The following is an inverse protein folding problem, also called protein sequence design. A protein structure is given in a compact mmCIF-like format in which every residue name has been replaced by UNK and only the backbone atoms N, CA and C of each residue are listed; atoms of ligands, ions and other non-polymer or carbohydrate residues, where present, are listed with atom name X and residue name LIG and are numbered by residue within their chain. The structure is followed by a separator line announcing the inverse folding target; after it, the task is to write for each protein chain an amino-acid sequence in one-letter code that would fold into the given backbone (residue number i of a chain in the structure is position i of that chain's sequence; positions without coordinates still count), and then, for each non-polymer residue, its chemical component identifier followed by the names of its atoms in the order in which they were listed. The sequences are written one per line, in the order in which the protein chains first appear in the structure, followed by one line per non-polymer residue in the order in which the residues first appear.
data_IF_917744847151
#
_entry.id   IF_917744847151
#
_cell.length_a   1.000
_cell.length_b   1.000
_cell.length_c   1.000
_cell.angle_alpha   90.00
_cell.angle_beta   90.00
_cell.angle_gamma   90.00
#
_symmetry.space_group_name_H-M   'P 1'
#
loop_
_entity.id
_entity.type
_entity.pdbx_description
1 polymer ?
#
# COMPACT_ATOMS: atom_id res chain seq x y z
N UNK A 1 -20.92 -17.18 1.21
CA UNK A 1 -20.17 -15.35 1.05
C UNK A 1 -19.38 -15.35 2.21
N UNK A 2 -19.61 -16.07 3.41
CA UNK A 2 -18.77 -15.72 4.45
C UNK A 2 -17.47 -16.01 4.24
N UNK A 3 -17.72 -17.39 4.05
CA UNK A 3 -15.97 -18.05 3.57
C UNK A 3 -15.17 -17.39 2.78
N UNK A 4 -15.96 -16.42 1.16
CA UNK A 4 -15.16 -15.35 0.14
C UNK A 4 -14.32 -14.65 1.05
N UNK A 5 -15.52 -13.94 2.08
CA UNK A 5 -14.99 -12.34 2.95
C UNK A 5 -13.72 -13.17 3.71
N UNK A 6 -13.64 -13.96 4.16
CA UNK A 6 -12.34 -14.42 5.04
C UNK A 6 -11.37 -14.72 4.04
N UNK A 7 -11.49 -15.34 3.17
CA UNK A 7 -10.05 -15.23 2.34
C UNK A 7 -9.63 -14.08 2.05
N UNK A 8 -10.68 -12.79 1.27
CA UNK A 8 -10.12 -11.76 1.17
C UNK A 8 -9.27 -11.15 2.09
N UNK A 9 -9.94 -11.22 3.44
CA UNK A 9 -9.45 -10.32 4.73
C UNK A 9 -7.66 -11.49 4.71
N UNK A 10 -7.70 -12.32 4.65
CA UNK A 10 -6.26 -13.37 4.48
C UNK A 10 -5.44 -12.82 3.46
N UNK A 11 -6.08 -12.61 2.45
CA UNK A 11 -5.59 -12.40 1.31
C UNK A 11 -4.50 -10.92 1.28
N UNK A 12 -5.50 -10.24 1.53
CA UNK A 12 -5.28 -8.65 1.81
C UNK A 12 -3.86 -8.67 3.28
N UNK A 13 -4.20 -9.05 4.31
CA UNK A 13 -3.31 -9.90 5.50
C UNK A 13 -1.66 -9.53 4.45
N UNK A 14 -1.77 -10.79 3.61
CA UNK A 14 -0.87 -11.78 2.78
C UNK A 14 -0.28 -10.53 2.32
N UNK A 15 -1.14 -9.81 1.53
CA UNK A 15 -0.48 -8.81 0.28
C UNK A 15 0.13 -7.60 1.25
N UNK A 16 -0.36 -7.37 2.43
CA UNK A 16 0.33 -5.98 3.35
C UNK A 16 1.54 -6.65 4.02
N UNK A 17 1.90 -7.68 4.24
CA UNK A 17 3.23 -8.78 4.92
C UNK A 17 4.11 -8.78 3.70
N UNK A 18 3.88 -9.07 2.83
CA UNK A 18 4.32 -8.65 1.51
C UNK A 18 5.23 -7.04 0.95
N UNK A 19 4.03 -6.28 1.03
CA UNK A 19 4.92 -5.13 0.78
C UNK A 19 5.29 -4.32 2.27
N UNK A 20 4.82 -4.56 3.03
CA UNK A 20 5.84 -4.37 4.68
C UNK A 20 7.25 -5.10 4.53
N UNK A 21 7.54 -6.17 4.29
CA UNK A 21 9.00 -6.87 3.64
C UNK A 21 9.80 -5.76 2.27
N UNK A 22 8.72 -5.87 1.37
CA UNK A 22 8.70 -5.05 0.01
C UNK A 22 9.57 -3.99 0.54
N UNK A 23 8.78 -2.77 1.22
CA UNK A 23 9.18 -1.37 1.99
C UNK A 23 10.50 -1.11 2.74
N UNK A 24 10.69 -2.55 3.82
CA UNK A 24 11.95 -2.68 4.34
C UNK A 24 12.90 -2.95 3.22
N UNK A 25 12.68 -3.55 2.10
CA UNK A 25 13.88 -3.79 1.50
C UNK A 25 14.44 -2.74 0.79
N UNK A 26 13.23 -1.57 0.08
CA UNK A 26 13.10 -0.53 -0.15
C UNK A 26 13.98 0.71 0.55
N UNK A 27 13.73 0.53 1.89
CA UNK A 27 14.43 1.22 2.35
C UNK A 27 16.04 1.30 3.11
N UNK A 28 16.27 -0.47 3.21
CA UNK A 28 17.58 -0.81 3.05
C UNK A 28 18.43 -0.33 2.21
N UNK A 29 18.28 0.26 0.74
CA UNK A 29 18.84 0.47 0.28
C UNK A 29 19.82 2.14 0.23
N UNK A 30 19.21 2.47 1.24
CA UNK A 30 19.81 3.66 1.61
C UNK A 30 21.21 3.18 3.25
N UNK A 31 20.97 2.18 3.47
CA UNK A 31 22.29 1.60 4.34
C UNK A 31 23.12 1.71 3.75
N UNK A 32 24.58 2.36 4.21
CA UNK A 32 25.74 2.46 3.66
C UNK A 32 26.49 0.98 2.95
N UNK A 33 26.34 0.01 3.42
CA UNK A 33 26.55 -1.26 3.57
C UNK A 33 26.21 -2.13 2.24
N UNK A 34 24.86 -1.60 1.94
CA UNK A 34 24.13 -1.90 0.80
C UNK A 34 24.56 -2.34 -0.31
N UNK A 35 25.17 -3.51 -0.69
CA UNK A 35 25.32 -3.80 -2.30
C UNK A 35 24.68 -4.64 -2.89
N UNK A 36 23.15 -5.13 -2.31
CA UNK A 36 22.72 -6.28 -3.03
C UNK A 36 22.57 -5.99 -4.56
N UNK A 37 21.63 -4.50 -4.55
CA UNK A 37 21.02 -4.33 -6.10
C UNK A 37 20.49 -2.90 -5.76
N UNK A 38 19.89 -2.52 -7.52
CA UNK A 38 19.39 -0.74 -7.27
C UNK A 38 17.67 -1.36 -7.34
N UNK A 39 17.15 -2.25 -6.32
CA UNK A 39 15.45 -2.63 -7.05
C UNK A 39 15.14 -1.55 -6.75
N UNK A 40 15.07 -0.14 -6.30
CA UNK A 40 14.60 1.05 -6.54
C UNK A 40 15.07 1.52 -8.59
N UNK A 41 14.03 2.33 -8.98
CA UNK A 41 14.09 2.67 -9.70
C UNK A 41 14.97 3.93 -9.79
N UNK A 42 16.14 3.73 -10.69
CA UNK A 42 17.52 4.80 -10.62
C UNK A 42 16.61 6.49 -11.46
N UNK A 43 15.34 6.39 -11.91
CA UNK A 43 14.88 7.76 -12.22
C UNK A 43 14.43 8.37 -11.28
N UNK A 44 13.92 7.63 -10.16
CA UNK A 44 13.63 8.77 -9.08
C UNK A 44 14.99 9.20 -8.56
N UNK A 45 14.37 10.16 -8.02
CA UNK A 45 15.74 10.99 -6.91
C UNK A 45 15.59 10.37 -5.44
N UNK A 46 17.15 10.55 -4.84
CA UNK A 46 16.67 10.48 -3.35
C UNK A 46 15.49 10.09 -2.51
N UNK A 47 15.06 11.63 -2.01
CA UNK A 47 14.14 11.70 -1.83
C UNK A 47 12.57 11.32 -2.05
N UNK A 48 12.53 10.99 -3.23
CA UNK A 48 11.35 10.23 -4.11
C UNK A 48 11.25 9.16 -3.70
N UNK A 49 12.31 8.09 -3.39
CA UNK A 49 12.29 6.90 -2.74
C UNK A 49 12.26 6.84 -1.78
N UNK A 50 12.56 7.75 -0.63
CA UNK A 50 12.40 7.62 0.62
C UNK A 50 11.03 7.59 0.90
N UNK A 51 10.14 8.73 0.58
CA UNK A 51 9.28 8.93 0.10
C UNK A 51 8.28 7.75 0.21
N UNK A 52 8.61 7.42 -1.07
CA UNK A 52 7.37 5.84 -1.74
C UNK A 52 7.60 5.16 -0.55
N UNK A 53 8.74 4.60 -0.08
CA UNK A 53 9.58 3.48 0.60
C UNK A 53 8.42 4.34 2.38
N UNK A 54 8.52 5.09 2.76
CA UNK A 54 8.27 5.42 4.07
C UNK A 54 6.46 5.45 3.78
N UNK A 55 6.06 6.09 2.74
CA UNK A 55 4.21 5.70 2.75
C UNK A 55 3.58 4.25 2.38
N UNK A 56 4.51 3.31 1.74
CA UNK A 56 4.08 1.93 1.55
C UNK A 56 4.45 1.20 2.57
N UNK A 57 5.61 1.61 3.74
CA UNK A 57 5.73 0.82 5.34
C UNK A 57 4.56 1.17 5.95
N UNK A 58 3.94 2.79 5.89
CA UNK A 58 3.04 3.34 6.92
C UNK A 58 1.87 2.43 6.24
N UNK A 59 1.63 2.75 5.38
CA UNK A 59 0.29 1.56 4.77
C UNK A 59 0.48 0.49 4.89
N UNK A 60 1.47 -0.49 4.96
CA UNK A 60 1.57 -1.91 4.81
C UNK A 60 1.32 -1.85 6.92
N UNK A 61 2.18 -1.23 7.71
CA UNK A 61 2.32 -1.27 9.34
C UNK A 61 0.82 -1.19 9.98
N UNK A 62 0.15 0.52 9.04
CA UNK A 62 -1.45 0.83 9.61
C UNK A 62 -2.53 -0.46 9.42
N UNK A 63 -1.90 -0.99 8.39
CA UNK A 63 -3.01 -2.14 7.86
C UNK A 63 -3.30 -3.20 9.21
N UNK A 64 -1.59 -3.89 9.15
CA UNK A 64 -1.58 -4.69 9.72
C UNK A 64 -1.67 -4.69 11.68
N UNK A 65 -1.46 -3.49 11.70
CA UNK A 65 -1.45 -3.21 13.12
C UNK A 65 -2.78 -3.29 13.39
N UNK A 66 -3.61 -2.25 12.79
CA UNK A 66 -5.45 -1.88 12.51
C UNK A 66 -6.23 -3.19 12.64
N UNK A 67 -5.51 -3.83 12.01
CA UNK A 67 -6.45 -5.70 11.98
C UNK A 67 -6.09 -6.53 12.79
N UNK A 68 -4.78 -6.53 13.21
CA UNK A 68 -4.74 -7.36 14.49
C UNK A 68 -5.71 -6.67 15.94
N UNK A 69 -5.12 -5.34 15.89
CA UNK A 69 -5.80 -4.54 17.18
C UNK A 69 -7.53 -4.55 17.34
N UNK A 70 -7.98 -4.96 15.74
CA UNK A 70 -9.62 -4.45 15.30
C UNK A 70 -9.65 -3.47 15.63
N UNK A 71 -8.93 -2.53 14.71
CA UNK A 71 -9.36 -0.70 14.67
C UNK A 71 -10.28 -0.58 14.10
N UNK A 72 -11.91 0.21 14.94
CA UNK A 72 -12.53 0.37 13.84
C UNK A 72 -12.60 1.73 12.76
N UNK A 73 -11.31 2.86 13.05
CA UNK A 73 -10.96 3.25 12.26
C UNK A 73 -9.91 3.15 11.20
N UNK A 74 -9.95 1.96 10.87
CA UNK A 74 -8.79 1.79 9.99
C UNK A 74 -9.09 1.81 8.47
N UNK A 75 -10.18 1.80 8.09
CA UNK A 75 -10.72 2.03 6.95
C UNK A 75 -10.12 3.61 6.69
N UNK A 76 -10.25 4.59 7.10
CA UNK A 76 -10.33 6.50 7.24
C UNK A 76 -8.52 6.01 7.20
N UNK A 77 -7.98 5.51 8.19
CA UNK A 77 -6.78 5.73 8.05
C UNK A 77 -6.01 5.62 6.92
N UNK A 78 -6.54 4.22 6.01
CA UNK A 78 -6.18 3.21 4.60
C UNK A 78 -6.47 4.09 3.75
N UNK A 79 -7.66 5.16 3.78
CA UNK A 79 -8.15 5.98 3.13
C UNK A 79 -6.90 7.45 2.46
N UNK A 80 -6.59 7.81 3.69
CA UNK A 80 -5.84 8.81 3.85
C UNK A 80 -4.19 8.44 3.18
N UNK A 81 -3.97 7.32 3.54
CA UNK A 81 -2.86 6.56 3.14
C UNK A 81 -2.43 6.14 1.43
N UNK A 82 -3.87 5.53 1.18
CA UNK A 82 -3.90 5.56 -0.16
C UNK A 82 -3.98 6.64 -1.43
N UNK A 83 -4.91 7.61 -0.67
CA UNK A 83 -4.43 9.11 -1.30
C UNK A 83 -3.40 9.56 -1.19
N UNK A 84 -2.33 9.64 -0.70
CA UNK A 84 -0.81 9.81 -0.55
C UNK A 84 -0.36 9.10 -1.89
N UNK A 85 -0.26 7.71 -1.24
CA UNK A 85 0.12 6.63 -2.37
C UNK A 85 -0.31 7.00 -3.82
N UNK A 86 -1.66 7.43 -4.44
CA UNK A 86 -2.16 7.65 -5.19
C UNK A 86 -1.96 9.02 -6.10
N UNK A 87 -1.32 10.38 -4.91
CA UNK A 87 -1.05 11.39 -5.61
C UNK A 87 0.53 11.30 -5.72
N UNK A 88 1.28 10.32 -4.93
CA UNK A 88 2.65 10.12 -5.43
C UNK A 88 2.95 9.49 -6.96
N UNK A 89 1.97 8.59 -6.80
CA UNK A 89 2.08 7.68 -8.67
C UNK A 89 1.93 8.94 -9.60
N UNK A 90 0.96 9.26 -9.04
CA UNK A 90 0.47 10.32 -9.99
C UNK A 90 1.42 11.20 -10.86
N UNK A 91 2.24 11.93 -9.51
CA UNK A 91 3.21 12.52 -9.61
C UNK A 91 4.37 12.05 -10.67
N UNK A 92 4.62 10.83 -9.99
CA UNK A 92 6.26 10.05 -10.66
C UNK A 92 5.22 9.74 -12.20
N UNK A 93 4.00 9.30 -12.42
CA UNK A 93 3.62 9.37 -13.78
C UNK A 93 3.81 10.58 -14.71
N UNK A 94 3.26 11.36 -14.49
CA UNK A 94 3.22 12.91 -14.85
C UNK A 94 4.54 13.33 -14.88
N UNK A 95 5.48 13.60 -14.11
CA UNK A 95 6.44 14.35 -14.13
C UNK A 95 7.89 13.57 -13.99
N UNK A 96 7.59 12.51 -13.78
CA UNK A 96 9.29 11.43 -14.43
C UNK A 96 9.00 10.72 -14.99
N UNK A 97 8.20 9.90 -15.04
CA UNK A 97 8.38 8.34 -15.76
C UNK A 97 6.90 8.41 -16.84
N UNK A 98 7.80 9.76 -17.85
CA UNK A 98 6.46 9.80 -19.11
C UNK A 98 6.71 9.20 -20.19
N UNK A 99 6.14 7.35 -20.05
CA UNK A 99 6.14 6.39 -21.48
C UNK A 99 4.41 5.92 -20.93
N UNK A 100 3.66 5.59 -21.80
CA UNK A 100 2.68 4.91 -21.72
C UNK A 100 2.39 3.80 -20.55
N UNK A 101 3.16 2.80 -20.59
CA UNK A 101 3.08 1.96 -19.56
C UNK A 101 2.51 2.12 -18.28
N UNK A 102 3.30 3.47 -17.75
CA UNK A 102 3.05 3.98 -16.56
C UNK A 102 1.74 4.60 -16.69
N UNK A 103 1.12 5.04 -17.08
CA UNK A 103 -0.02 5.47 -17.24
C UNK A 103 -1.07 4.26 -16.65
N UNK A 104 -1.06 2.90 -17.47
CA UNK A 104 -1.85 1.95 -16.87
C UNK A 104 -1.31 1.49 -15.91
N UNK A 105 0.22 1.40 -15.28
CA UNK A 105 0.35 0.97 -13.95
C UNK A 105 -0.38 1.78 -12.99
N UNK A 106 -0.35 3.04 -13.12
CA UNK A 106 -1.26 4.12 -12.24
C UNK A 106 -2.78 4.08 -12.34
N UNK A 107 -3.10 3.70 -13.04
CA UNK A 107 -4.62 3.17 -13.54
C UNK A 107 -4.91 2.19 -12.69
N UNK A 108 -4.08 1.04 -12.77
CA UNK A 108 -4.03 -0.31 -11.74
C UNK A 108 -4.11 0.40 -10.56
N UNK A 109 -2.89 0.93 -9.89
CA UNK A 109 -2.89 0.67 -8.86
C UNK A 109 -3.98 1.67 -8.22
N UNK A 110 -4.56 2.58 -8.88
CA UNK A 110 -5.73 3.46 -8.64
C UNK A 110 -7.27 2.28 -8.05
N UNK A 111 -7.09 1.19 -9.22
CA UNK A 111 -8.24 0.39 -8.88
C UNK A 111 -8.00 -0.75 -7.42
N UNK A 112 -6.88 -0.73 -7.29
CA UNK A 112 -6.80 -1.56 -6.21
C UNK A 112 -6.94 -0.93 -5.30
N UNK A 113 -6.23 0.13 -5.08
CA UNK A 113 -6.70 0.96 -3.88
C UNK A 113 -8.14 1.07 -3.55
N UNK A 114 -9.29 1.35 -4.81
CA UNK A 114 -10.24 1.83 -4.67
C UNK A 114 -10.90 0.50 -4.54
N UNK A 115 -10.48 -0.90 -5.20
CA UNK A 115 -11.24 -2.17 -4.22
C UNK A 115 -11.11 -2.51 -3.04
N UNK A 116 -9.57 -2.23 -2.53
CA UNK A 116 -9.34 -2.75 -1.11
C UNK A 116 -10.16 -2.19 -0.20
N UNK A 117 -10.37 -0.62 -0.59
CA UNK A 117 -11.27 0.78 0.30
C UNK A 117 -12.22 0.12 0.00
N UNK A 118 -13.35 -0.36 -0.80
CA UNK A 118 -14.43 -1.07 -0.79
C UNK A 118 -15.09 -2.26 -0.22
N UNK A 119 -13.62 -2.69 -0.01
CA UNK A 119 -13.81 -3.94 1.06
C UNK A 119 -13.53 -3.89 2.60
N UNK A 120 -12.86 -2.96 3.14
CA UNK A 120 -12.59 -2.48 4.13
C UNK A 120 -14.10 -1.53 4.51
N UNK A 121 -14.76 -1.08 3.78
CA UNK A 121 -15.60 -0.07 3.79
C UNK A 121 -17.38 -1.15 4.05
N UNK A 122 -17.24 -1.79 3.16
CA UNK A 122 -18.49 -2.17 2.63
C UNK A 122 -18.55 -4.05 3.01
N UNK A 123 -17.69 -4.76 3.04
CA UNK A 123 -18.06 -5.90 3.58
C UNK A 123 -18.51 -6.29 4.98
N UNK A 124 -19.45 -6.65 5.27
CA UNK A 124 -19.94 -7.27 6.49
C UNK A 124 -19.15 -7.91 7.63
N UNK A 125 -18.13 -8.91 7.25
CA UNK A 125 -17.51 -9.25 8.01
C UNK A 125 -16.36 -8.80 8.51
N UNK A 126 -15.59 -7.66 7.54
CA UNK A 126 -14.92 -6.63 7.59
C UNK A 126 -15.04 -5.70 8.80
N UNK A 127 -16.67 -5.23 9.08
CA UNK A 127 -16.94 -4.32 9.96
C UNK A 127 -17.12 -4.89 10.44
N UNK A 128 -17.83 -6.11 11.07
CA UNK A 128 -17.84 -6.85 12.08
C UNK A 128 -16.32 -7.08 13.13
N UNK A 129 -15.25 -7.74 12.49
CA UNK A 129 -14.13 -7.42 12.81
C UNK A 129 -13.75 -6.55 13.00
N UNK A 130 -13.90 -5.55 12.85
CA UNK A 130 -13.13 -3.97 13.11
C UNK A 130 -14.17 -3.53 14.05
N UNK A 131 -15.15 -3.61 14.81
CA UNK A 131 -16.22 -3.65 15.33
C UNK A 131 -16.34 -2.19 15.13
N UNK A 132 -17.26 -2.22 13.92
CA UNK A 132 -17.83 -1.07 13.55
C UNK A 132 -19.28 -1.53 13.60
N UNK A 133 -19.88 -2.25 13.78
CA UNK A 133 -21.26 -2.63 13.27
C UNK A 133 -21.67 -4.08 14.41
#
# INVERSE_FOLDING_TARGET
MFYLQKALALLLVVVHIGLLGWAVIGLLEFHPDWNLTNISNPLFGRAMLMWQWLLVLLASLTYLAGFLARFSNLPEWMSILYSLMALTCAYQTFFILKHEARFWQMGLEFIEYAVILWILFRLEWFQEWLRRV
#
